data_IF_105331684483
#
_entry.id   IF_105331684483
#
_cell.length_a   1.000
_cell.length_b   1.000
_cell.length_c   1.000
_cell.angle_alpha   90.00
_cell.angle_beta   90.00
_cell.angle_gamma   90.00
#
_symmetry.space_group_name_H-M   'P 1'
#
loop_
_entity.id
_entity.type
_entity.pdbx_description
1 polymer ?
#
# COMPACT_ATOMS: atom_id res chain seq x y z
N UNK A 1 -18.62 -5.46 -16.82
CA UNK A 1 -18.37 -4.48 -15.18
C UNK A 1 -17.32 -3.44 -15.31
N UNK A 2 -17.48 -2.09 -14.32
CA UNK A 2 -16.95 -1.15 -14.41
C UNK A 2 -15.48 -0.38 -13.16
N UNK A 3 -14.38 0.02 -13.80
CA UNK A 3 -13.37 0.23 -12.48
C UNK A 3 -14.27 1.00 -11.43
N UNK A 4 -15.18 1.78 -11.81
CA UNK A 4 -15.88 2.65 -10.99
C UNK A 4 -16.02 1.89 -9.77
N UNK A 5 -16.89 0.56 -10.04
CA UNK A 5 -17.62 -0.37 -9.17
C UNK A 5 -16.77 -0.90 -8.25
N UNK A 6 -15.30 -1.31 -9.22
CA UNK A 6 -14.24 -1.42 -7.69
C UNK A 6 -14.18 -0.46 -6.85
N UNK A 7 -13.68 1.28 -7.55
CA UNK A 7 -13.64 2.18 -6.73
C UNK A 7 -14.21 2.03 -5.52
N UNK A 8 -15.47 1.96 -5.76
CA UNK A 8 -16.53 2.04 -5.11
C UNK A 8 -16.64 1.38 -3.75
N UNK A 9 -16.67 -0.06 -3.99
CA UNK A 9 -16.45 -1.46 -3.43
C UNK A 9 -15.01 -1.15 -2.37
N UNK A 10 -13.88 -0.52 -2.72
CA UNK A 10 -12.60 -0.47 -2.21
C UNK A 10 -13.50 1.02 -1.30
N UNK A 11 -13.87 1.70 -1.19
CA UNK A 11 -14.02 2.86 -0.24
C UNK A 11 -14.86 1.93 0.70
N UNK A 12 -15.63 1.32 0.43
CA UNK A 12 -16.41 0.97 1.37
C UNK A 12 -15.74 -0.60 2.32
N UNK A 13 -14.65 -0.96 1.58
CA UNK A 13 -13.99 -1.85 2.36
C UNK A 13 -13.60 -1.41 3.01
N UNK A 14 -12.18 -0.34 2.81
CA UNK A 14 -11.35 1.11 3.57
C UNK A 14 -12.15 1.23 5.33
N UNK A 15 -13.51 1.62 4.78
CA UNK A 15 -14.50 2.62 5.42
C UNK A 15 -15.33 1.71 6.83
N UNK A 16 -15.41 -0.07 6.35
CA UNK A 16 -15.34 -0.74 7.24
C UNK A 16 -14.03 -1.35 8.17
N UNK A 17 -13.35 -0.60 7.61
CA UNK A 17 -11.91 -1.16 8.45
C UNK A 17 -11.85 0.28 9.49
N UNK A 18 -12.32 1.25 9.48
CA UNK A 18 -12.49 2.74 9.99
C UNK A 18 -11.17 3.45 9.49
N UNK A 19 -10.89 2.92 8.45
CA UNK A 19 -9.84 3.99 7.56
C UNK A 19 -10.73 5.04 7.17
N UNK A 20 -9.81 6.23 6.88
CA UNK A 20 -9.80 7.65 6.25
C UNK A 20 -9.53 7.12 4.73
N UNK A 21 -10.86 7.15 3.73
CA UNK A 21 -10.73 7.03 2.78
C UNK A 21 -10.66 8.81 2.16
N UNK A 22 -10.28 9.50 0.65
CA UNK A 22 -10.25 9.84 0.06
C UNK A 22 -9.96 9.76 -1.88
N UNK A 23 -10.76 10.47 -2.44
CA UNK A 23 -10.32 10.65 -3.68
C UNK A 23 -8.99 11.72 -3.84
N UNK A 24 -8.07 11.20 -5.05
CA UNK A 24 -7.15 12.02 -5.00
C UNK A 24 -6.86 12.35 -6.68
N UNK A 25 -7.55 13.35 -7.12
CA UNK A 25 -7.15 13.51 -8.46
C UNK A 25 -5.72 13.67 -9.35
N UNK A 26 -4.91 14.23 -8.07
CA UNK A 26 -3.33 14.48 -8.59
C UNK A 26 -2.81 12.75 -8.60
N UNK A 27 -3.06 11.58 -8.03
CA UNK A 27 -2.64 10.55 -8.70
C UNK A 27 -2.45 10.36 -9.97
N UNK A 28 -3.88 11.11 -10.49
CA UNK A 28 -4.71 10.49 -12.47
C UNK A 28 -3.69 11.96 -13.00
N UNK A 29 -3.23 12.85 -12.37
CA UNK A 29 -2.53 14.04 -13.18
C UNK A 29 -1.62 13.66 -14.65
N UNK A 30 -1.29 13.84 -15.30
CA UNK A 30 -0.50 13.30 -16.47
C UNK A 30 0.72 13.90 -16.01
N UNK A 31 0.95 14.70 -15.27
CA UNK A 31 2.24 15.93 -14.77
C UNK A 31 3.20 15.43 -13.50
N UNK A 32 4.31 15.76 -13.80
CA UNK A 32 4.51 15.48 -11.79
C UNK A 32 4.29 17.14 -11.21
N UNK A 33 4.21 16.19 -9.92
CA UNK A 33 4.21 17.47 -9.32
C UNK A 33 5.09 18.53 -9.19
N UNK A 34 4.82 20.03 -9.91
CA UNK A 34 5.45 21.08 -9.88
C UNK A 34 6.18 21.05 -11.06
N UNK A 35 5.88 20.10 -12.03
CA UNK A 35 5.97 20.30 -13.76
C UNK A 35 4.53 20.71 -14.30
N UNK A 36 5.02 21.28 -15.58
CA UNK A 36 3.24 21.50 -16.29
C UNK A 36 4.07 21.66 -18.17
N UNK A 37 3.98 20.74 -19.00
CA UNK A 37 3.38 20.44 -19.65
C UNK A 37 4.57 19.48 -20.19
N UNK A 38 4.46 18.54 -19.98
CA UNK A 38 5.11 17.13 -20.06
C UNK A 38 4.60 16.38 -21.46
N UNK A 39 5.19 15.07 -21.74
CA UNK A 39 4.35 14.68 -22.98
C UNK A 39 3.58 13.68 -21.59
N UNK A 40 2.39 13.94 -22.66
CA UNK A 40 1.25 12.96 -21.23
C UNK A 40 1.45 11.62 -21.36
N UNK A 41 1.39 10.81 -20.58
CA UNK A 41 1.32 9.20 -20.85
C UNK A 41 0.04 9.38 -21.49
N UNK A 42 -0.45 8.53 -22.37
CA UNK A 42 -1.81 8.12 -22.94
C UNK A 42 -2.29 6.81 -21.81
N UNK A 43 -3.09 7.43 -20.80
CA UNK A 43 -3.68 6.31 -19.33
C UNK A 43 -5.23 6.13 -19.86
N UNK A 44 -5.28 4.66 -20.09
CA UNK A 44 -6.70 4.13 -20.31
C UNK A 44 -7.64 4.82 -19.69
N UNK A 45 -8.68 5.45 -20.31
CA UNK A 45 -10.20 6.10 -19.41
C UNK A 45 -10.89 5.68 -18.43
N UNK A 46 -11.28 6.06 -17.30
CA UNK A 46 -11.62 5.16 -16.51
C UNK A 46 -10.42 5.06 -15.53
N UNK A 47 -10.07 5.78 -15.31
CA UNK A 47 -8.97 5.57 -14.05
C UNK A 47 -8.76 6.47 -12.65
N UNK A 48 -8.83 5.98 -11.57
CA UNK A 48 -8.95 7.09 -10.37
C UNK A 48 -8.20 6.61 -9.31
N UNK A 49 -7.85 7.90 -8.77
CA UNK A 49 -6.36 8.28 -7.65
C UNK A 49 -7.75 8.13 -6.48
N UNK A 50 -6.76 6.80 -5.22
CA UNK A 50 -7.39 7.23 -4.11
C UNK A 50 -6.83 6.96 -2.95
N UNK A 51 -6.85 6.98 -1.90
CA UNK A 51 -6.16 6.91 -0.89
C UNK A 51 -6.87 5.86 0.40
N UNK A 52 -6.59 5.27 0.64
CA UNK A 52 -7.54 4.15 1.77
C UNK A 52 -6.10 4.17 2.70
N UNK A 53 -6.56 5.15 3.58
CA UNK A 53 -5.85 5.35 5.39
C UNK A 53 -4.18 5.48 4.64
N UNK A 54 -3.43 4.88 4.63
CA UNK A 54 -1.91 4.92 4.34
C UNK A 54 -1.61 4.21 2.89
N UNK A 55 -2.50 3.51 1.95
CA UNK A 55 -2.25 3.20 1.08
C UNK A 55 -2.79 3.93 -0.40
N UNK A 56 -1.73 4.11 -1.35
CA UNK A 56 -2.08 5.32 -2.35
C UNK A 56 -2.69 4.19 -3.13
N UNK A 57 -3.83 4.17 -3.97
CA UNK A 57 -4.16 3.21 -5.14
C UNK A 57 -4.46 4.00 -6.03
N UNK A 58 -3.68 3.21 -7.43
CA UNK A 58 -4.77 3.24 -8.66
C UNK A 58 -5.72 2.85 -9.17
N UNK A 59 -6.77 2.40 -9.11
CA UNK A 59 -7.69 2.05 -9.88
C UNK A 59 -8.03 2.15 -11.51
N UNK A 60 -8.02 1.13 -11.96
CA UNK A 60 -7.71 1.30 -13.95
C UNK A 60 -8.37 0.01 -14.64
N UNK A 61 -9.46 -0.05 -15.97
CA UNK A 61 -9.02 -1.20 -16.28
C UNK A 61 -8.36 -1.60 -16.78
N UNK A 62 -8.37 -3.13 -16.85
CA UNK A 62 -7.45 -3.83 -17.97
C UNK A 62 -8.44 -4.97 -18.77
N UNK A 63 -7.97 -5.18 -20.14
CA UNK A 63 -8.67 -5.97 -20.85
C UNK A 63 -7.94 -7.37 -21.47
N UNK A 64 -8.10 -8.57 -20.95
CA UNK A 64 -7.86 -9.35 -20.65
C UNK A 64 -8.37 -10.66 -22.26
N UNK A 65 -7.10 -10.31 -22.75
CA UNK A 65 -6.97 -11.06 -23.93
C UNK A 65 -5.75 -10.91 -24.91
N UNK A 66 -5.22 -9.95 -25.37
CA UNK A 66 -3.80 -9.87 -26.09
C UNK A 66 -2.82 -9.27 -25.11
N UNK A 67 -1.88 -10.28 -25.18
CA UNK A 67 -0.78 -10.21 -24.22
C UNK A 67 -0.38 -8.95 -24.56
N UNK A 68 0.06 -8.86 -25.82
CA UNK A 68 0.86 -7.51 -25.99
C UNK A 68 0.01 -6.07 -25.60
N UNK A 69 -0.96 -6.10 -25.83
CA UNK A 69 -1.78 -5.09 -25.21
C UNK A 69 -2.23 -5.12 -23.92
N UNK A 70 -2.34 -5.72 -23.44
CA UNK A 70 -2.08 -6.69 -22.03
C UNK A 70 -0.88 -5.52 -21.34
N UNK A 71 -0.09 -5.81 -21.78
CA UNK A 71 2.10 -5.17 -21.32
C UNK A 71 1.91 -3.97 -21.66
N UNK A 72 1.35 -3.82 -22.68
CA UNK A 72 1.34 -2.49 -23.64
C UNK A 72 0.69 -1.12 -22.13
N UNK A 73 -0.61 -1.91 -21.87
CA UNK A 73 -1.65 -1.36 -21.01
C UNK A 73 -0.55 -1.02 -19.99
N UNK A 74 -0.37 -2.18 -19.02
CA UNK A 74 0.45 -2.29 -17.74
C UNK A 74 1.60 -1.19 -17.62
N UNK A 75 2.23 -1.40 -18.72
CA UNK A 75 3.56 -0.27 -19.22
C UNK A 75 3.20 0.97 -18.48
N UNK A 76 1.84 1.34 -19.37
CA UNK A 76 1.43 2.63 -19.50
C UNK A 76 0.98 3.08 -18.30
N UNK A 77 0.29 2.02 -17.11
CA UNK A 77 -0.15 2.36 -15.87
C UNK A 77 0.93 2.52 -14.93
N UNK A 78 1.97 1.65 -15.11
CA UNK A 78 3.51 1.75 -14.62
C UNK A 78 4.08 3.08 -14.51
N UNK A 79 4.00 3.73 -15.64
CA UNK A 79 4.21 5.30 -15.83
C UNK A 79 3.43 6.16 -15.37
N UNK A 80 1.79 6.17 -15.34
CA UNK A 80 1.45 6.83 -14.38
C UNK A 80 1.52 6.80 -12.77
N UNK A 81 1.69 5.40 -12.48
CA UNK A 81 2.11 5.07 -11.21
C UNK A 81 3.49 5.95 -10.68
N UNK A 82 5.05 5.84 -11.81
CA UNK A 82 5.60 6.79 -11.44
C UNK A 82 5.48 8.26 -11.43
N UNK A 83 4.64 8.98 -12.01
CA UNK A 83 3.85 10.09 -11.69
C UNK A 83 3.19 10.17 -10.66
N UNK A 84 2.33 9.93 -10.24
CA UNK A 84 1.56 9.80 -9.48
C UNK A 84 2.64 9.68 -7.95
N UNK A 85 3.56 8.89 -7.95
CA UNK A 85 4.15 9.25 -6.75
C UNK A 85 4.44 10.26 -6.41
N UNK A 86 4.97 11.38 -7.18
CA UNK A 86 5.45 12.32 -6.85
C UNK A 86 4.81 13.60 -5.81
N UNK A 87 3.20 12.80 -6.09
CA UNK A 87 2.22 13.45 -5.44
C UNK A 87 1.97 12.96 -3.88
N UNK A 88 2.57 11.67 -3.71
CA UNK A 88 3.09 10.47 -2.56
C UNK A 88 3.42 11.64 -1.33
N UNK A 89 3.10 11.19 -0.34
CA UNK A 89 3.98 11.39 0.63
C UNK A 89 5.39 10.25 1.40
N UNK A 90 6.58 10.38 1.02
CA UNK A 90 7.46 9.84 0.96
C UNK A 90 7.29 8.34 1.72
N UNK A 91 6.60 8.50 2.91
CA UNK A 91 6.33 6.92 3.65
C UNK A 91 5.17 6.13 3.06
N UNK A 92 4.42 6.91 2.31
CA UNK A 92 3.15 6.22 1.93
C UNK A 92 3.77 5.39 0.04
N UNK A 93 4.71 6.11 -0.43
CA UNK A 93 5.30 5.68 -1.74
C UNK A 93 5.76 4.01 -1.46
N UNK A 94 6.03 3.72 -0.57
CA UNK A 94 6.08 2.07 -0.46
C UNK A 94 5.11 1.32 -0.52
N UNK A 95 3.52 1.87 -0.18
CA UNK A 95 2.71 1.23 -0.12
C UNK A 95 1.39 1.61 -1.18
N UNK A 96 2.12 2.02 -2.27
CA UNK A 96 1.29 2.23 -3.49
C UNK A 96 0.88 0.95 -3.87
N UNK A 97 -0.07 1.32 -4.53
CA UNK A 97 -1.08 0.07 -5.73
C UNK A 97 -1.52 0.01 -6.73
N UNK A 98 -1.40 -0.70 -8.00
CA UNK A 98 -2.44 -0.33 -8.91
C UNK A 98 -3.54 -1.27 -8.86
N UNK A 99 -4.59 -0.98 -8.30
CA UNK A 99 -5.73 -2.38 -8.46
C UNK A 99 -6.84 -2.02 -9.90
N UNK A 100 -6.48 -3.20 -10.57
CA UNK A 100 -6.95 -3.64 -11.91
C UNK A 100 -8.10 -3.90 -12.13
N UNK A 101 -9.17 -3.45 -12.71
CA UNK A 101 -10.36 -4.41 -12.92
C UNK A 101 -10.75 -4.79 -14.30
N UNK A 102 -10.90 -6.21 -14.46
CA UNK A 102 -10.88 -7.12 -15.58
C UNK A 102 -12.08 -6.83 -16.63
N UNK A 103 -12.03 -5.53 -17.57
CA UNK A 103 -13.40 -5.18 -17.97
C UNK A 103 -14.04 -6.08 -19.37
N UNK A 104 -13.25 -7.21 -19.85
CA UNK A 104 -13.29 -8.03 -20.89
C UNK A 104 -12.53 -9.24 -20.91
N UNK A 105 -12.87 -10.67 -21.10
CA UNK A 105 -11.82 -11.50 -21.15
C UNK A 105 -12.28 -12.47 -22.68
N UNK A 106 -10.81 -12.61 -23.02
CA UNK A 106 -11.45 -13.48 -24.43
C UNK A 106 -11.10 -14.84 -24.20
N UNK A 107 -12.23 -16.10 -23.92
CA UNK A 107 -12.10 -17.23 -23.52
C UNK A 107 -11.06 -18.45 -23.76
N UNK A 108 -10.73 -17.73 -25.03
CA UNK A 108 -9.72 -19.19 -25.59
C UNK A 108 -7.77 -18.28 -25.40
N UNK A 109 -7.90 -17.02 -24.56
CA UNK A 109 -6.96 -16.63 -24.57
C UNK A 109 -6.12 -17.06 -22.97
N UNK A 110 -5.04 -17.26 -22.97
CA UNK A 110 -4.19 -17.83 -21.99
C UNK A 110 -3.48 -16.16 -21.09
N UNK A 111 -4.77 -15.77 -20.91
CA UNK A 111 -4.53 -14.49 -19.72
C UNK A 111 -4.33 -14.44 -18.62
N UNK A 112 -4.14 -16.00 -17.70
CA UNK A 112 -3.95 -16.58 -16.46
C UNK A 112 -2.35 -15.92 -16.56
N UNK A 113 -1.88 -16.98 -17.00
CA UNK A 113 -0.16 -16.63 -17.27
C UNK A 113 0.14 -15.28 -17.19
N UNK A 114 -0.47 -14.02 -17.80
CA UNK A 114 -0.43 -12.51 -17.76
C UNK A 114 -0.71 -12.28 -16.89
N UNK A 115 -1.68 -12.51 -16.37
CA UNK A 115 -2.09 -11.85 -14.71
C UNK A 115 -0.96 -12.18 -14.06
N UNK A 116 -0.74 -13.33 -13.79
CA UNK A 116 0.59 -14.01 -12.73
C UNK A 116 1.55 -13.10 -12.94
N UNK A 117 1.90 -12.82 -14.32
CA UNK A 117 3.33 -12.41 -14.39
C UNK A 117 3.01 -10.74 -14.04
N UNK A 118 1.67 -10.38 -14.50
CA UNK A 118 1.38 -8.65 -13.82
C UNK A 118 1.61 -8.43 -12.85
N UNK A 119 0.83 -9.50 -12.04
CA UNK A 119 1.04 -9.48 -10.19
C UNK A 119 2.61 -9.31 -10.01
N UNK A 120 3.34 -10.54 -10.14
CA UNK A 120 4.61 -10.74 -9.88
C UNK A 120 5.29 -9.53 -10.04
N UNK A 121 5.47 -8.59 -11.27
CA UNK A 121 6.20 -7.68 -11.64
C UNK A 121 5.97 -6.61 -10.41
N UNK A 122 6.74 -6.24 -9.34
CA UNK A 122 6.64 -5.30 -8.27
C UNK A 122 7.59 -4.45 -8.91
N UNK A 123 8.47 -3.66 -10.09
CA UNK A 123 9.30 -3.00 -10.12
C UNK A 123 8.86 -1.71 -9.97
N UNK A 124 7.78 -1.37 -10.42
CA UNK A 124 7.26 0.43 -9.67
C UNK A 124 6.10 0.19 -8.39
N UNK A 125 5.17 -0.80 -8.51
CA UNK A 125 4.38 -0.80 -7.21
C UNK A 125 3.75 -2.56 -7.34
N UNK A 126 3.10 -3.22 -6.36
CA UNK A 126 2.18 -4.06 -6.31
C UNK A 126 1.16 -3.87 -7.23
N UNK A 127 0.95 -4.81 -7.54
CA UNK A 127 -0.42 -4.60 -8.88
C UNK A 127 -1.60 -5.91 -8.54
N UNK A 128 -2.80 -5.76 -8.33
CA UNK A 128 -3.74 -7.05 -8.18
C UNK A 128 -4.93 -6.50 -9.30
N UNK A 129 -5.16 -8.12 -10.19
CA UNK A 129 -6.27 -7.84 -11.03
C UNK A 129 -7.43 -8.36 -9.89
N UNK A 130 -8.47 -7.78 -10.28
CA UNK A 130 -9.79 -8.24 -10.10
C UNK A 130 -10.65 -8.91 -11.29
N UNK A 131 -10.98 -10.10 -11.53
CA UNK A 131 -11.58 -10.08 -12.10
C UNK A 131 -12.85 -10.87 -12.04
N UNK A 132 -14.21 -9.76 -12.36
CA UNK A 132 -15.48 -9.82 -11.46
C UNK A 132 -16.21 -11.04 -12.22
N UNK A 133 -16.94 -11.62 -11.32
CA UNK A 133 -17.91 -12.54 -12.11
C UNK A 133 -19.36 -12.24 -11.95
N UNK A 134 -20.08 -12.11 -13.07
CA UNK A 134 -21.09 -11.61 -13.19
C UNK A 134 -22.68 -11.98 -11.91
N UNK A 135 -22.21 -13.50 -11.92
CA UNK A 135 -23.23 -14.20 -11.11
C UNK A 135 -23.03 -14.32 -9.86
N UNK A 136 -21.60 -13.90 -9.05
CA UNK A 136 -20.71 -14.12 -7.70
C UNK A 136 -19.58 -13.01 -7.94
N UNK A 137 -20.41 -11.89 -7.73
CA UNK A 137 -19.75 -10.10 -7.86
C UNK A 137 -18.86 -10.29 -6.25
N UNK A 138 -19.88 -10.56 -5.41
CA UNK A 138 -19.17 -10.57 -3.92
C UNK A 138 -18.86 -11.02 -3.71
N UNK A 139 -18.65 -12.59 -3.96
CA UNK A 139 -17.85 -13.33 -3.72
C UNK A 139 -16.32 -13.44 -4.52
N UNK A 140 -16.08 -13.72 -6.12
CA UNK A 140 -15.40 -12.58 -6.63
C UNK A 140 -14.53 -11.72 -5.78
N UNK A 141 -15.03 -10.46 -5.76
CA UNK A 141 -14.39 -9.58 -5.00
C UNK A 141 -14.20 -10.15 -3.46
N UNK A 142 -14.59 -10.36 -2.64
CA UNK A 142 -14.11 -11.15 -1.28
C UNK A 142 -12.82 -11.60 -1.59
N UNK A 143 -13.14 -12.74 -2.50
CA UNK A 143 -11.73 -13.34 -2.93
C UNK A 143 -10.21 -12.44 -3.68
N UNK A 144 -10.73 -11.08 -4.27
CA UNK A 144 -9.93 -10.15 -4.83
C UNK A 144 -9.00 -9.80 -3.32
N UNK A 145 -10.39 -9.09 -2.23
CA UNK A 145 -10.00 -8.62 -1.14
C UNK A 145 -9.10 -9.50 -0.07
N UNK A 146 -9.59 -10.70 -0.38
CA UNK A 146 -8.29 -11.75 0.92
C UNK A 146 -6.74 -11.67 0.19
N UNK A 147 -6.74 -11.01 -1.37
CA UNK A 147 -5.11 -11.08 -1.64
C UNK A 147 -4.95 -9.38 -1.55
N UNK A 148 -5.29 -8.71 -0.55
CA UNK A 148 -4.52 -6.89 -0.09
C UNK A 148 -4.37 -6.80 1.11
N UNK A 149 -4.32 -5.56 1.17
CA UNK A 149 -4.43 -5.31 2.14
C UNK A 149 -5.13 -4.79 3.02
N UNK A 150 -6.50 -5.00 2.63
CA UNK A 150 -7.93 -5.11 3.47
C UNK A 150 -8.59 -6.26 3.76
N UNK A 151 -7.52 -7.33 3.46
CA UNK A 151 -7.72 -8.84 4.38
C UNK A 151 -8.18 -8.62 5.80
N UNK A 152 -7.23 -7.68 6.60
CA UNK A 152 -6.83 -7.60 7.58
C UNK A 152 -7.38 -8.71 8.90
N UNK A 153 -6.42 -10.07 8.20
CA UNK A 153 -6.33 -11.55 8.51
C UNK A 153 -5.88 -11.14 10.25
N UNK A 154 -5.44 -10.42 10.99
CA UNK A 154 -4.61 -10.29 12.28
C UNK A 154 -5.86 -9.98 12.87
N UNK A 155 -6.86 -9.60 13.26
CA UNK A 155 -7.85 -8.62 13.34
C UNK A 155 -8.92 -9.99 13.77
N UNK A 156 -8.79 -11.41 12.76
CA UNK A 156 -9.72 -12.08 13.55
C UNK A 156 -8.38 -12.80 14.03
N UNK A 157 -6.65 -13.07 14.42
CA UNK A 157 -6.23 -13.47 14.84
C UNK A 157 -6.19 -13.14 16.24
N UNK A 158 -6.50 -13.74 17.05
CA UNK A 158 -6.68 -13.36 18.83
C UNK A 158 -5.05 -12.87 19.05
N UNK A 159 -4.75 -11.77 19.98
CA UNK A 159 -4.04 -11.18 20.63
C UNK A 159 -3.26 -11.78 21.15
N UNK A 160 -1.95 -12.88 20.68
CA UNK A 160 -1.31 -13.71 21.78
C UNK A 160 -0.51 -13.14 22.47
N UNK A 161 -0.57 -13.10 23.49
CA UNK A 161 0.33 -11.83 24.48
C UNK A 161 1.68 -12.87 24.75
N UNK A 162 2.45 -12.41 24.56
CA UNK A 162 4.18 -13.06 24.92
C UNK A 162 4.52 -13.61 23.40
N UNK A 163 4.01 -13.15 22.51
CA UNK A 163 4.38 -13.84 20.86
C UNK A 163 6.39 -13.52 21.06
N UNK A 164 6.63 -13.91 20.10
CA UNK A 164 8.38 -14.49 20.44
C UNK A 164 8.94 -12.77 19.75
N UNK A 165 8.04 -12.16 19.14
CA UNK A 165 8.37 -10.67 18.57
C UNK A 165 8.04 -9.59 19.72
N UNK A 166 7.33 -9.59 20.71
CA UNK A 166 7.42 -9.20 22.21
C UNK A 166 8.13 -9.46 22.50
N UNK A 167 9.77 -10.47 22.58
CA UNK A 167 10.39 -10.34 23.47
C UNK A 167 11.89 -9.63 22.82
N UNK A 168 11.65 -8.83 22.08
CA UNK A 168 12.15 -7.78 21.50
C UNK A 168 12.54 -6.60 22.39
N UNK A 169 11.35 -6.23 22.78
CA UNK A 169 11.51 -5.09 23.96
C UNK A 169 12.55 -5.40 25.10
N UNK A 170 12.94 -6.51 25.29
CA UNK A 170 13.36 -7.45 26.54
C UNK A 170 14.96 -7.13 26.07
N UNK A 171 14.78 -7.23 24.54
CA UNK A 171 16.36 -7.95 23.93
C UNK A 171 16.84 -6.11 23.83
N UNK A 172 16.36 -5.20 23.80
CA UNK A 172 16.98 -3.87 23.51
C UNK A 172 17.57 -3.23 25.05
N UNK A 173 16.62 -3.70 25.98
CA UNK A 173 16.76 -3.00 27.49
C UNK A 173 17.72 -3.50 27.56
N UNK A 174 17.98 -5.09 27.47
CA UNK A 174 19.31 -6.26 28.17
C UNK A 174 20.61 -5.79 27.23
N UNK A 175 20.56 -5.57 25.91
CA UNK A 175 21.72 -4.99 25.03
C UNK A 175 22.07 -3.63 25.85
N UNK A 176 20.96 -2.90 26.23
CA UNK A 176 21.16 -1.38 26.92
C UNK A 176 22.24 -2.03 28.07
N UNK A 177 22.17 -2.19 28.88
CA UNK A 177 22.30 -2.71 30.42
C UNK A 177 23.57 -3.89 30.07
N UNK A 178 23.47 -4.46 29.34
CA UNK A 178 24.68 -5.22 28.96
C UNK A 178 26.12 -3.94 28.86
N UNK A 179 26.04 -3.20 27.99
CA UNK A 179 26.59 -1.95 27.23
C UNK A 179 26.94 -0.61 28.46
N UNK A 180 26.14 -1.15 29.79
CA UNK A 180 26.21 -0.09 30.88
C UNK A 180 25.95 0.81 31.52
N UNK A 181 24.39 0.81 30.78
CA UNK A 181 23.22 1.93 31.17
C UNK A 181 22.64 1.00 32.31
N UNK A 182 22.25 1.54 33.44
CA UNK A 182 21.52 1.51 34.43
C UNK A 182 20.03 1.01 33.92
N UNK A 183 19.86 0.05 34.61
CA UNK A 183 18.49 -0.58 34.22
C UNK A 183 17.16 0.13 34.19
N UNK A 184 16.87 1.13 35.06
CA UNK A 184 15.80 2.42 35.26
C UNK A 184 16.45 3.13 34.19
N UNK A 185 17.39 3.32 33.79
CA UNK A 185 17.64 4.28 32.32
C UNK A 185 17.63 3.77 30.93
N UNK A 186 17.60 2.27 30.89
CA UNK A 186 17.47 1.41 29.99
C UNK A 186 15.50 1.35 29.63
N UNK A 187 14.95 0.97 31.20
CA UNK A 187 13.28 1.09 30.36
C UNK A 187 13.03 2.32 30.00
N UNK A 188 13.37 3.83 30.57
CA UNK A 188 13.24 4.79 30.00
C UNK A 188 13.58 4.92 28.44
N UNK A 189 14.92 4.64 28.15
CA UNK A 189 15.41 4.87 26.81
C UNK A 189 14.07 3.70 25.75
N UNK A 190 13.90 2.78 26.30
CA UNK A 190 12.41 1.85 25.33
C UNK A 190 11.62 2.56 25.12
N UNK A 191 11.18 3.48 26.31
CA UNK A 191 9.79 4.08 26.37
C UNK A 191 9.71 5.17 25.66
N UNK A 192 10.99 6.11 25.75
CA UNK A 192 11.21 6.95 24.81
C UNK A 192 11.03 6.75 23.30
N UNK A 193 11.71 5.56 22.75
CA UNK A 193 11.95 5.35 21.74
C UNK A 193 10.58 4.47 21.13
N UNK A 194 9.42 4.17 22.25
CA UNK A 194 7.94 3.71 21.16
C UNK A 194 7.31 4.81 21.42
N UNK A 195 7.25 5.77 22.18
CA UNK A 195 6.38 7.16 22.11
C UNK A 195 6.62 8.13 21.09
N UNK A 196 7.76 7.45 20.07
CA UNK A 196 8.43 8.43 19.12
C UNK A 196 7.56 9.16 17.84
N UNK A 197 7.49 10.04 17.72
CA UNK A 197 7.32 10.93 16.42
C UNK A 197 8.08 11.76 15.57
N UNK A 198 8.12 11.27 14.28
CA UNK A 198 9.07 12.26 13.19
C UNK A 198 10.28 13.03 13.32
N UNK A 199 10.56 13.12 14.59
CA UNK A 199 11.66 14.73 14.89
C UNK A 199 12.44 14.10 15.22
N UNK A 200 13.69 13.65 14.66
CA UNK A 200 14.71 12.64 15.53
C UNK A 200 16.10 13.65 16.38
N UNK A 201 16.16 14.66 16.23
CA UNK A 201 16.70 15.50 16.96
C UNK A 201 16.03 15.77 18.65
N UNK A 202 14.93 15.50 18.48
CA UNK A 202 13.83 15.89 20.19
C UNK A 202 14.48 14.59 21.01
N UNK A 203 14.64 13.18 20.25
CA UNK A 203 14.34 11.65 20.93
C UNK A 203 16.05 11.77 21.69
N UNK A 204 17.02 12.00 20.73
CA UNK A 204 18.30 12.18 21.33
C UNK A 204 18.87 13.29 22.26
N UNK A 205 17.54 14.19 22.49
CA UNK A 205 18.18 15.42 23.42
C UNK A 205 17.19 14.43 24.69
N UNK A 206 16.50 13.87 24.54
CA UNK A 206 15.51 13.59 25.45
C UNK A 206 15.95 11.91 26.05
N UNK A 207 16.93 11.40 24.96
CA UNK A 207 17.18 9.94 25.98
C UNK A 207 18.95 10.74 26.47
N UNK A 208 19.85 11.40 25.90
CA UNK A 208 20.29 11.87 26.57
C UNK A 208 19.99 12.25 28.04
N UNK A 209 19.47 13.18 28.48
CA UNK A 209 19.03 13.72 29.58
C UNK A 209 18.16 12.57 30.56
N UNK A 210 17.82 11.53 29.92
CA UNK A 210 17.35 10.49 30.32
C UNK A 210 18.43 9.47 31.10
N UNK A 211 20.07 9.78 30.31
CA UNK A 211 20.86 9.15 30.71
C UNK A 211 21.68 9.86 31.90
N UNK A 212 21.69 10.86 31.82
CA UNK A 212 21.97 11.68 33.51
C UNK A 212 23.55 12.53 32.95
N UNK A 213 23.75 13.36 31.71
CA UNK A 213 24.91 14.10 31.50
C UNK A 213 24.31 15.59 31.95
N UNK A 214 24.97 16.33 33.10
CA UNK A 214 25.33 17.45 33.04
C UNK A 214 26.91 17.64 32.70
#
# INVERSE_FOLDING_TARGET
>A
MTPQILRDKLIQSAEALGWTTADVPAFTSPDFRGREGSDKPEVPADIFGLRLGFYPVLVAPITLGDVEQMQRNLRRLNAQMVIARSYMRPEEVINAHIMLCATATIELADWRQVVDMAERDETVCRKIVWIPEANALDESYAAFVARTFLATPWQAAGTTLNAPLDHNENLVQRVLVRHGLPRPVADRWVALAEQYGSDPDTLVTELMTARGQS
#
